data_IF_133988859667
#
_entry.id   IF_133988859667
#
_cell.length_a   1.000
_cell.length_b   1.000
_cell.length_c   1.000
_cell.angle_alpha   90.00
_cell.angle_beta   90.00
_cell.angle_gamma   90.00
#
_symmetry.space_group_name_H-M   'P 1'
#
loop_
_entity.id
_entity.type
_entity.pdbx_description
1 polymer ?
#
# COMPACT_ATOMS: atom_id res chain seq x y z
N UNK A 1 22.28 20.33 -6.75
CA UNK A 1 21.44 19.46 -8.12
C UNK A 1 20.88 19.82 -8.86
N UNK A 2 21.07 20.17 -10.34
CA UNK A 2 20.01 20.86 -11.71
C UNK A 2 18.92 20.20 -11.80
N UNK A 3 17.74 20.74 -12.21
CA UNK A 3 16.92 20.07 -12.62
C UNK A 3 17.02 18.91 -13.49
N UNK A 4 17.68 19.13 -14.28
CA UNK A 4 18.40 17.62 -15.74
C UNK A 4 18.58 16.96 -14.36
N UNK A 5 19.68 17.18 -13.28
CA UNK A 5 20.02 15.69 -12.35
C UNK A 5 19.02 14.94 -11.89
N UNK A 6 18.12 15.78 -11.22
CA UNK A 6 16.61 15.29 -10.82
C UNK A 6 15.70 14.55 -11.94
N UNK A 7 15.73 15.00 -12.67
CA UNK A 7 15.26 14.33 -13.69
C UNK A 7 15.05 13.14 -14.32
N UNK A 8 17.29 13.14 -14.73
CA UNK A 8 17.87 11.81 -14.84
C UNK A 8 17.56 10.88 -13.76
N UNK A 9 18.10 11.32 -12.48
CA UNK A 9 17.00 10.56 -11.76
C UNK A 9 16.10 9.73 -11.41
N UNK A 10 15.20 10.53 -11.31
CA UNK A 10 13.73 10.12 -11.53
C UNK A 10 13.36 8.71 -12.72
N UNK A 11 13.92 9.20 -13.92
CA UNK A 11 13.94 8.48 -14.91
C UNK A 11 14.77 7.15 -14.86
N UNK A 12 15.56 7.12 -14.01
CA UNK A 12 16.32 6.04 -13.63
C UNK A 12 16.30 4.62 -14.41
N UNK A 13 14.81 4.55 -13.22
CA UNK A 13 14.60 2.95 -13.57
C UNK A 13 13.83 2.59 -14.77
N UNK A 14 13.00 3.40 -15.54
CA UNK A 14 12.07 3.99 -16.64
C UNK A 14 12.85 3.59 -17.91
N UNK A 15 14.15 4.21 -17.85
CA UNK A 15 15.19 3.66 -18.65
C UNK A 15 15.99 2.02 -19.02
N UNK A 16 15.67 1.71 -18.10
CA UNK A 16 16.43 0.51 -17.50
C UNK A 16 15.91 -0.51 -18.38
N UNK A 17 16.04 -1.54 -19.27
CA UNK A 17 15.80 -2.61 -19.86
C UNK A 17 15.45 -3.64 -18.64
N UNK A 18 14.32 -4.24 -18.43
CA UNK A 18 13.83 -5.20 -17.47
C UNK A 18 13.26 -6.40 -18.17
N UNK A 19 13.55 -7.47 -17.34
CA UNK A 19 13.46 -8.70 -17.56
C UNK A 19 12.09 -9.24 -17.25
N UNK A 20 11.01 -8.92 -18.10
CA UNK A 20 9.41 -9.08 -17.08
C UNK A 20 9.09 -10.07 -17.06
N UNK A 21 8.51 -10.50 -15.88
CA UNK A 21 8.05 -11.83 -15.18
C UNK A 21 6.35 -11.74 -16.13
N UNK A 22 6.06 -13.00 -16.25
CA UNK A 22 5.16 -13.48 -16.76
C UNK A 22 3.80 -13.00 -15.99
N UNK A 23 3.01 -12.07 -16.14
CA UNK A 23 2.00 -11.05 -15.50
C UNK A 23 1.39 -12.05 -14.48
N UNK A 24 0.84 -13.36 -14.79
CA UNK A 24 -0.21 -14.11 -13.90
C UNK A 24 0.76 -14.53 -12.78
N UNK A 25 2.09 -14.80 -12.89
CA UNK A 25 3.05 -15.41 -12.24
C UNK A 25 3.24 -14.35 -11.03
N UNK A 26 3.11 -13.15 -11.58
CA UNK A 26 3.87 -11.73 -10.48
C UNK A 26 2.87 -11.68 -10.24
N UNK A 27 1.34 -11.29 -10.46
CA UNK A 27 -0.03 -11.31 -9.72
C UNK A 27 0.40 -12.35 -8.14
N UNK A 28 0.54 -13.41 -9.02
CA UNK A 28 0.43 -14.62 -7.89
C UNK A 28 1.47 -14.51 -6.66
N UNK A 29 2.96 -13.89 -7.08
CA UNK A 29 3.59 -13.62 -6.14
C UNK A 29 2.94 -12.55 -5.27
N UNK A 30 2.87 -11.74 -5.71
CA UNK A 30 2.72 -10.55 -5.13
C UNK A 30 1.19 -10.32 -4.19
N UNK A 31 0.25 -10.79 -4.58
CA UNK A 31 -1.04 -11.36 -3.67
C UNK A 31 -0.47 -12.14 -2.30
N UNK A 32 0.24 -13.11 -2.45
CA UNK A 32 0.96 -14.17 -1.52
C UNK A 32 1.68 -13.35 -0.52
N UNK A 33 2.41 -12.54 -1.00
CA UNK A 33 3.49 -11.69 0.11
C UNK A 33 2.63 -10.66 0.69
N UNK A 34 1.24 -9.57 0.18
CA UNK A 34 0.85 -9.12 0.87
C UNK A 34 -0.52 -9.85 1.42
N UNK A 35 -0.92 -11.13 1.18
CA UNK A 35 -1.65 -11.77 2.25
C UNK A 35 -0.39 -12.41 3.57
N UNK A 36 0.88 -12.55 3.27
CA UNK A 36 1.65 -12.88 4.50
C UNK A 36 1.99 -11.58 5.26
N UNK A 37 1.83 -10.62 5.02
CA UNK A 37 2.22 -9.45 5.77
C UNK A 37 0.66 -9.01 6.27
N UNK A 38 0.50 -8.15 7.50
CA UNK A 38 -0.65 -7.19 7.67
C UNK A 38 -0.40 -5.70 8.02
N UNK A 39 0.68 -5.67 8.08
CA UNK A 39 1.87 -3.86 8.12
C UNK A 39 2.37 -3.13 7.02
N UNK A 40 2.02 -1.93 6.94
CA UNK A 40 2.54 -0.99 5.81
C UNK A 40 2.53 0.16 6.76
N UNK A 41 3.64 1.32 6.03
CA UNK A 41 3.43 2.38 5.84
C UNK A 41 2.86 3.16 4.91
N UNK A 42 1.67 3.69 5.33
CA UNK A 42 0.75 4.67 5.02
C UNK A 42 1.20 5.91 4.52
N UNK A 43 1.47 6.64 3.66
CA UNK A 43 1.59 8.02 3.14
C UNK A 43 0.53 8.61 2.70
N UNK A 44 0.56 9.52 3.43
CA UNK A 44 -0.69 10.79 3.16
C UNK A 44 0.06 12.32 3.16
N UNK A 45 -0.34 13.35 2.21
CA UNK A 45 0.42 14.37 1.67
C UNK A 45 -0.94 15.67 1.24
N UNK A 46 -0.83 16.71 1.58
CA UNK A 46 -1.12 17.72 0.60
C UNK A 46 -0.75 19.30 1.17
N UNK A 47 -0.21 19.72 -0.27
CA UNK A 47 0.61 20.90 -0.27
C UNK A 47 2.26 20.62 0.52
N UNK A 48 2.61 21.18 1.81
CA UNK A 48 3.70 20.72 2.45
C UNK A 48 4.08 20.08 3.35
N UNK A 49 2.73 19.80 3.75
CA UNK A 49 2.12 18.43 4.68
C UNK A 49 2.36 16.53 3.81
N UNK A 50 3.11 16.42 4.30
CA UNK A 50 4.05 14.91 4.38
C UNK A 50 3.67 14.36 5.61
N UNK A 51 2.87 12.79 5.49
CA UNK A 51 3.00 12.15 6.83
C UNK A 51 2.95 10.83 6.36
N UNK A 52 3.69 9.71 7.16
CA UNK A 52 3.88 8.58 6.97
C UNK A 52 3.64 7.77 8.20
N UNK A 53 2.57 6.77 7.81
CA UNK A 53 2.00 6.03 9.36
C UNK A 53 1.88 4.68 9.67
N UNK A 54 2.70 4.33 10.20
CA UNK A 54 2.76 2.44 10.43
C UNK A 54 1.35 2.13 10.41
N UNK A 55 0.38 1.55 9.76
CA UNK A 55 -1.10 1.16 10.13
C UNK A 55 -0.94 -0.20 9.69
N UNK A 56 -2.26 -1.02 10.29
CA UNK A 56 -2.38 -2.93 10.30
C UNK A 56 -3.40 -2.40 9.18
N UNK A 57 -3.40 -3.61 8.10
CA UNK A 57 -4.41 -3.64 7.25
C UNK A 57 -4.68 -5.05 7.03
N UNK A 58 -6.33 -5.18 6.17
CA UNK A 58 -6.43 -6.57 5.41
C UNK A 58 -6.37 -6.27 3.78
N UNK A 59 -6.21 -7.42 2.99
CA UNK A 59 -6.20 -7.04 1.61
C UNK A 59 -7.55 -7.87 1.34
N UNK A 60 -8.80 -7.40 1.03
CA UNK A 60 -9.94 -8.37 0.21
C UNK A 60 -10.29 -7.70 -0.72
N UNK A 61 -11.13 -8.38 -1.72
CA UNK A 61 -11.08 -7.71 -2.77
C UNK A 61 -10.95 -6.94 -3.25
N UNK A 62 -9.66 -7.26 -3.79
CA UNK A 62 -8.63 -6.09 -4.61
C UNK A 62 -8.22 -5.08 -3.60
N UNK A 63 -8.78 -5.07 -2.78
CA UNK A 63 -8.39 -3.46 -1.83
C UNK A 63 -7.20 -3.66 -0.88
N UNK A 64 -7.19 -2.62 0.31
CA UNK A 64 -6.67 -2.55 1.40
C UNK A 64 -7.50 -2.03 2.33
N UNK A 65 -7.48 -2.14 3.07
CA UNK A 65 -8.56 -1.92 4.35
C UNK A 65 -8.05 -1.84 5.68
N UNK A 66 -8.14 -0.89 6.63
CA UNK A 66 -7.38 0.18 7.32
C UNK A 66 -8.58 0.49 8.69
N UNK A 67 -8.73 -0.29 9.35
CA UNK A 67 -9.39 0.43 10.66
C UNK A 67 -8.48 1.35 11.62
N UNK A 68 -8.82 2.73 11.93
CA UNK A 68 -8.01 3.64 12.72
C UNK A 68 -8.58 4.72 13.40
N UNK A 69 -7.97 4.95 14.68
CA UNK A 69 -9.13 5.60 15.80
C UNK A 69 -8.91 7.05 15.18
N UNK A 70 -7.83 7.78 14.35
CA UNK A 70 -7.69 9.21 13.88
C UNK A 70 -6.52 9.36 13.60
N UNK A 71 -5.99 10.62 13.91
CA UNK A 71 -5.05 10.97 13.63
C UNK A 71 -4.21 11.96 12.71
N UNK A 72 -3.08 12.72 12.55
CA UNK A 72 -2.43 13.67 11.41
C UNK A 72 -2.72 13.22 10.04
N UNK A 73 -2.98 11.74 9.90
CA UNK A 73 -3.04 11.20 7.99
C UNK A 73 -4.10 11.90 7.90
N UNK A 74 -4.87 12.32 8.43
CA UNK A 74 -6.89 12.46 7.88
C UNK A 74 -6.60 13.82 7.64
N UNK A 75 -5.77 14.84 7.91
CA UNK A 75 -5.24 16.25 7.46
C UNK A 75 -4.82 16.25 5.78
N UNK A 76 -4.05 14.77 5.30
CA UNK A 76 -3.44 14.89 4.03
C UNK A 76 -5.23 13.88 3.58
N UNK A 77 -5.52 12.99 3.70
CA UNK A 77 -6.79 12.23 3.30
C UNK A 77 -8.10 13.09 2.47
N UNK A 78 -7.95 14.32 3.83
CA UNK A 78 -8.86 15.26 3.58
C UNK A 78 -9.21 16.21 2.40
N UNK A 79 -7.67 16.38 1.76
CA UNK A 79 -7.32 17.03 0.41
C UNK A 79 -6.96 16.47 -0.35
N UNK A 80 -6.42 15.22 -0.34
CA UNK A 80 -5.91 14.44 -1.03
C UNK A 80 -6.38 13.10 -1.35
N UNK A 81 -6.79 12.43 -2.17
CA UNK A 81 -7.14 11.05 -1.91
C UNK A 81 -5.54 10.15 -2.13
N UNK A 82 -5.02 10.55 -3.15
CA UNK A 82 -3.50 10.02 -3.47
C UNK A 82 -2.72 9.58 -2.47
N UNK A 83 -2.73 8.68 -2.38
CA UNK A 83 -1.81 7.15 -1.43
C UNK A 83 -0.83 6.88 -1.50
N UNK A 84 0.24 6.11 -0.90
CA UNK A 84 1.00 5.42 -1.30
C UNK A 84 1.24 4.63 -0.46
N UNK A 85 1.15 3.11 0.02
CA UNK A 85 1.44 2.11 0.92
C UNK A 85 2.62 1.55 0.56
N UNK A 86 3.62 1.36 1.49
CA UNK A 86 4.44 0.49 1.43
C UNK A 86 4.79 -0.64 2.44
N UNK A 87 4.72 -2.20 1.66
CA UNK A 87 5.15 -3.15 2.50
C UNK A 87 6.34 -3.20 2.30
N UNK A 88 7.22 -3.97 3.57
CA UNK A 88 8.52 -4.50 3.42
C UNK A 88 9.29 -5.10 4.58
N UNK A 89 9.97 -6.52 4.16
CA UNK A 89 11.00 -6.71 4.96
C UNK A 89 12.01 -6.31 5.02
N UNK A 90 12.97 -6.55 6.95
CA UNK A 90 13.73 -5.87 7.57
C UNK A 90 14.99 -6.19 6.10
N UNK A 91 15.55 -4.95 6.44
CA UNK A 91 17.02 -5.00 5.37
C UNK A 91 17.83 -6.05 5.48
N UNK A 92 18.24 -6.82 5.07
CA UNK A 92 19.09 -8.26 5.21
C UNK A 92 20.24 -8.26 4.26
N UNK A 93 20.51 -7.24 3.55
CA UNK A 93 21.54 -7.11 2.38
C UNK A 93 20.70 -7.07 0.79
N UNK A 94 21.48 -6.45 0.11
CA UNK A 94 21.08 -6.20 -1.50
C UNK A 94 20.71 -7.61 -2.14
N UNK A 95 20.63 -9.42 -1.71
CA UNK A 95 20.18 -10.18 -2.54
C UNK A 95 18.93 -10.73 -1.69
N UNK A 96 18.72 -10.24 -0.81
CA UNK A 96 17.41 -10.22 0.10
C UNK A 96 16.37 -8.83 0.46
N UNK A 97 16.69 -8.33 -0.86
CA UNK A 97 15.26 -7.18 -0.55
C UNK A 97 14.11 -7.67 -0.82
N UNK A 98 12.91 -7.08 0.03
CA UNK A 98 11.92 -7.93 -0.34
C UNK A 98 11.00 -6.60 0.05
N UNK A 99 10.10 -5.62 -0.95
CA UNK A 99 9.22 -4.36 -0.59
C UNK A 99 7.96 -4.14 -2.00
N UNK A 100 7.21 -3.92 -1.50
CA UNK A 100 5.93 -3.43 -2.66
C UNK A 100 5.59 -1.93 -2.11
N UNK A 101 5.54 -1.10 -3.17
CA UNK A 101 5.39 0.53 -3.15
C UNK A 101 3.86 0.32 -3.86
N UNK A 102 3.04 0.48 -3.15
CA UNK A 102 1.16 0.25 -3.28
C UNK A 102 0.69 2.29 -4.04
N UNK A 103 0.53 2.65 -5.32
CA UNK A 103 0.36 3.74 -5.24
C UNK A 103 -1.32 3.39 -5.25
N UNK A 104 -2.53 4.35 -4.56
CA UNK A 104 -3.36 4.16 -4.85
C UNK A 104 -4.22 4.70 -4.81
N UNK A 105 -5.89 5.23 -4.51
CA UNK A 105 -6.51 6.18 -4.11
C UNK A 105 -6.85 5.43 -2.98
N UNK A 106 -7.62 6.79 -2.15
CA UNK A 106 -8.13 6.24 -0.63
C UNK A 106 -9.26 6.89 -0.25
N UNK A 107 -10.31 6.21 0.24
CA UNK A 107 -11.47 6.68 0.46
C UNK A 107 -11.81 6.57 1.93
N UNK A 108 -12.64 7.51 2.61
CA UNK A 108 -13.44 7.21 3.79
C UNK A 108 -14.90 6.32 3.94
N UNK A 109 -14.73 5.04 4.47
CA UNK A 109 -16.18 4.57 4.69
C UNK A 109 -16.71 4.89 5.63
N UNK A 110 -18.00 4.84 5.37
CA UNK A 110 -19.37 5.42 6.39
C UNK A 110 -19.52 4.50 7.25
N UNK A 111 -19.06 5.04 8.69
CA UNK A 111 -19.20 4.13 9.49
C UNK A 111 -20.55 3.50 9.96
N UNK A 112 -20.43 2.46 10.43
CA UNK A 112 -21.78 1.46 10.33
C UNK A 112 -22.34 1.10 9.02
N UNK A 113 -21.87 1.46 7.88
CA UNK A 113 -22.27 1.23 6.29
C UNK A 113 -22.30 -0.54 6.46
N UNK A 114 -22.66 -1.16 5.56
CA UNK A 114 -22.81 -2.55 5.22
C UNK A 114 -21.15 -3.04 4.83
N UNK A 115 -20.61 -1.94 4.26
CA UNK A 115 -19.40 -2.00 3.94
C UNK A 115 -18.53 -2.44 4.77
N UNK A 116 -18.80 -1.28 6.00
CA UNK A 116 -17.75 -0.96 7.17
C UNK A 116 -17.87 -2.23 8.24
N UNK A 117 -19.33 -2.82 8.39
CA UNK A 117 -19.50 -3.92 9.04
C UNK A 117 -19.46 -5.03 8.06
N UNK A 118 -19.06 -5.31 7.17
CA UNK A 118 -18.62 -6.49 6.51
C UNK A 118 -16.98 -7.09 7.15
N UNK A 119 -16.44 -5.56 6.98
CA UNK A 119 -14.77 -5.25 7.22
C UNK A 119 -14.55 -6.18 8.84
N UNK A 120 -15.34 -4.70 9.79
CA UNK A 120 -15.90 -5.24 11.05
C UNK A 120 -15.40 -7.22 11.37
N UNK A 121 -16.80 -7.77 10.81
CA UNK A 121 -16.71 -9.01 11.02
C UNK A 121 -15.31 -9.98 10.45
N UNK A 122 -15.03 -9.37 9.43
CA UNK A 122 -13.76 -10.24 8.80
C UNK A 122 -12.55 -9.85 9.63
N UNK A 123 -12.56 -8.90 9.70
CA UNK A 123 -11.59 -8.69 11.34
C UNK A 123 -11.72 -9.12 12.54
N UNK A 124 -12.91 -9.57 12.90
CA UNK A 124 -13.05 -10.35 14.05
C UNK A 124 -13.22 -8.86 15.08
N UNK A 125 -13.68 -7.86 14.77
CA UNK A 125 -14.25 -6.60 15.65
C UNK A 125 -15.73 -6.68 15.91
N UNK A 126 -16.02 -6.96 17.38
CA UNK A 126 -17.42 -7.09 17.36
C UNK A 126 -18.25 -5.11 17.27
N UNK A 127 -18.63 -5.47 15.97
CA UNK A 127 -19.99 -3.69 15.75
C UNK A 127 -20.07 -3.18 17.30
N UNK A 128 -20.59 -4.04 17.81
CA UNK A 128 -21.40 -3.14 19.35
C UNK A 128 -20.48 -2.73 20.08
N UNK A 129 -19.22 -3.29 20.03
CA UNK A 129 -17.93 -2.76 20.57
C UNK A 129 -17.52 -1.24 20.39
N UNK A 130 -17.85 -1.30 18.46
CA UNK A 130 -17.39 -0.38 17.94
C UNK A 130 -18.16 1.00 18.40
N UNK A 131 -19.82 0.61 18.14
CA UNK A 131 -20.51 2.03 18.45
C UNK A 131 -20.73 2.53 19.80
N UNK A 132 -19.89 1.69 20.92
CA UNK A 132 -19.36 2.16 22.16
C UNK A 132 -18.47 3.44 22.02
N UNK A 133 -17.43 3.08 20.93
CA UNK A 133 -16.65 4.24 20.80
C UNK A 133 -16.92 5.58 20.48
N UNK A 134 -16.30 7.01 20.88
CA UNK A 134 -16.70 8.34 20.70
C UNK A 134 -15.46 8.84 20.52
N UNK A 135 -15.27 9.61 19.18
CA UNK A 135 -15.64 9.26 18.13
C UNK A 135 -15.69 7.79 17.45
N UNK A 136 -16.53 6.75 16.65
CA UNK A 136 -16.40 5.60 16.05
C UNK A 136 -15.03 5.83 15.60
N UNK A 137 -14.33 4.68 15.07
CA UNK A 137 -13.56 3.99 14.39
C UNK A 137 -13.47 4.54 13.28
N UNK A 138 -12.57 5.14 12.66
CA UNK A 138 -12.32 5.12 10.68
C UNK A 138 -12.25 3.89 10.28
N UNK A 139 -12.83 3.98 9.28
CA UNK A 139 -12.17 2.56 8.15
C UNK A 139 -11.81 3.42 6.55
N UNK A 140 -10.43 3.04 6.67
CA UNK A 140 -10.10 3.79 5.07
C UNK A 140 -10.00 2.64 4.53
N UNK A 141 -10.13 2.81 3.02
CA UNK A 141 -10.15 1.63 2.03
C UNK A 141 -9.21 2.50 0.74
N UNK A 142 -8.45 1.38 0.39
CA UNK A 142 -7.23 2.01 -0.49
C UNK A 142 -7.79 1.49 -1.92
N UNK A 143 -7.84 1.53 -2.84
CA UNK A 143 -7.81 1.23 -4.04
C UNK A 143 -6.34 0.90 -5.13
N UNK A 144 -5.95 0.10 -4.99
CA UNK A 144 -4.57 0.46 -5.81
C UNK A 144 -5.26 0.58 -7.26
N UNK A 145 -3.36 1.27 -8.03
CA UNK A 145 -3.46 1.93 -9.13
C UNK A 145 -2.08 1.50 -10.07
N UNK A 146 -1.54 1.59 -9.09
CA UNK A 146 0.14 0.90 -9.13
C UNK A 146 0.76 -0.18 -8.25
N UNK A 147 1.77 -1.18 -8.64
CA UNK A 147 2.27 -1.72 -7.50
C UNK A 147 3.72 -1.70 -8.51
N UNK A 148 4.47 -1.06 -7.48
CA UNK A 148 5.67 -1.53 -8.12
C UNK A 148 6.63 -2.30 -6.79
N UNK A 149 7.34 -3.42 -7.38
CA UNK A 149 7.69 -4.87 -6.48
C UNK A 149 9.21 -4.55 -7.00
N UNK A 150 9.81 -5.13 -6.06
CA UNK A 150 11.24 -4.92 -5.38
C UNK A 150 11.59 -6.18 -4.70
N UNK A 151 11.70 -7.27 -5.69
CA UNK A 151 12.19 -8.77 -5.39
C UNK A 151 13.47 -9.09 -4.83
N UNK A 152 14.56 -9.07 -4.95
CA UNK A 152 15.94 -10.04 -4.90
C UNK A 152 15.49 -10.81 -5.35
N UNK A 153 15.09 -12.02 -4.89
CA UNK A 153 14.65 -13.71 -5.63
C UNK A 153 14.10 -14.31 -7.49
N UNK A 154 13.76 -12.57 -7.75
CA UNK A 154 13.27 -12.87 -8.98
C UNK A 154 14.58 -12.80 -10.08
N UNK A 155 15.42 -12.76 -9.78
CA UNK A 155 17.03 -12.76 -10.35
C UNK A 155 17.42 -13.80 -10.50
N UNK A 156 16.98 -15.28 -9.13
CA UNK A 156 17.20 -16.34 -9.11
C UNK A 156 16.82 -17.38 -10.64
N UNK A 157 15.73 -16.87 -11.08
CA UNK A 157 14.30 -17.02 -12.39
C UNK A 157 14.74 -16.43 -13.36
N UNK A 158 15.97 -15.87 -13.95
CA UNK A 158 16.34 -15.07 -14.65
C UNK A 158 15.49 -13.64 -14.96
N UNK A 159 14.58 -13.25 -14.39
CA UNK A 159 13.83 -11.98 -14.27
C UNK A 159 14.35 -10.58 -13.56
N UNK A 160 14.18 -9.33 -13.88
CA UNK A 160 14.21 -8.11 -13.18
C UNK A 160 13.91 -8.38 -11.78
N UNK A 161 14.49 -7.53 -10.93
CA UNK A 161 14.18 -7.87 -9.18
C UNK A 161 13.03 -6.85 -9.36
N UNK A 162 13.09 -5.50 -10.05
CA UNK A 162 11.81 -4.58 -10.12
C UNK A 162 11.04 -5.12 -11.31
N UNK A 163 9.53 -5.30 -10.76
CA UNK A 163 8.35 -5.27 -11.38
C UNK A 163 7.42 -4.72 -11.34
N UNK A 164 6.42 -4.28 -11.98
CA UNK A 164 5.22 -3.69 -12.29
C UNK A 164 3.91 -4.13 -12.60
N UNK A 165 2.84 -3.75 -11.25
CA UNK A 165 1.59 -4.06 -11.92
C UNK A 165 0.74 -2.53 -11.83
N UNK A 166 -0.01 -3.02 -12.90
CA UNK A 166 -1.29 -1.55 -13.29
C UNK A 166 -2.32 -2.34 -13.42
N UNK A 167 -3.42 -1.61 -13.07
CA UNK A 167 -4.78 -2.21 -12.50
C UNK A 167 -5.85 -1.20 -13.14
#
# INVERSE_FOLDING_TARGET
>A
MTHDQFKKAADYWKNKKQNAMPEEKLKKTVLEYISSNNTCALATGTGDYVRCTPIEYSYHDGKFWMFSEGGEKFIGLEKNENVCLAIYDKYEGTGNLKSIQIMGKAELVEPFSDTYNKHAKIKKIPVEALKKLAPPMNLICVTPVKMEVLFSEFKKNGYSSRQTIEF
#
